data_IF_295178215715
#
_entry.id   IF_295178215715
#
_cell.length_a   1.000
_cell.length_b   1.000
_cell.length_c   1.000
_cell.angle_alpha   90.00
_cell.angle_beta   90.00
_cell.angle_gamma   90.00
#
_symmetry.space_group_name_H-M   'P 1'
#
loop_
_entity.id
_entity.type
_entity.pdbx_description
1 polymer ?
#
# COMPACT_ATOMS: atom_id res chain seq x y z
N UNK A 1 41.84 -48.92 44.50
CA UNK A 1 40.54 -49.45 44.79
C UNK A 1 39.88 -47.86 45.21
N UNK A 2 40.09 -47.33 46.03
CA UNK A 2 39.47 -46.42 46.71
C UNK A 2 38.94 -45.50 46.14
N UNK A 3 40.71 -45.07 45.06
CA UNK A 3 41.10 -43.94 44.38
C UNK A 3 39.70 -44.23 43.32
N UNK A 4 39.84 -45.25 42.23
CA UNK A 4 38.76 -45.25 41.32
C UNK A 4 37.13 -45.05 41.64
N UNK A 5 36.74 -45.72 43.06
CA UNK A 5 35.51 -45.42 43.44
C UNK A 5 35.10 -43.63 43.45
N UNK A 6 36.04 -42.50 44.37
CA UNK A 6 35.91 -41.43 44.47
C UNK A 6 36.02 -40.58 43.27
N UNK A 7 36.66 -41.17 41.90
CA UNK A 7 36.39 -40.41 40.72
C UNK A 7 34.95 -40.91 40.29
N UNK A 8 34.57 -42.10 40.31
CA UNK A 8 33.21 -42.79 40.17
C UNK A 8 32.02 -41.44 40.51
N UNK A 9 32.06 -41.29 42.05
CA UNK A 9 31.32 -40.37 42.66
C UNK A 9 31.17 -39.33 42.07
N UNK A 10 32.82 -38.47 41.81
CA UNK A 10 32.77 -37.49 41.30
C UNK A 10 32.01 -36.89 39.73
N UNK A 11 32.63 -38.23 38.81
CA UNK A 11 31.76 -38.23 37.65
C UNK A 11 30.10 -38.14 37.66
N UNK A 12 29.57 -38.53 38.50
CA UNK A 12 28.34 -39.38 38.62
C UNK A 12 27.96 -37.52 39.20
N UNK A 13 28.26 -37.36 40.27
CA UNK A 13 27.70 -35.98 40.42
C UNK A 13 27.71 -34.63 39.22
N UNK A 14 29.08 -34.81 38.19
CA UNK A 14 28.91 -33.56 37.69
C UNK A 14 27.95 -33.87 35.96
N UNK A 15 27.76 -35.54 35.92
CA UNK A 15 26.52 -36.26 35.05
C UNK A 15 25.31 -35.32 35.78
N UNK A 16 25.07 -35.87 36.66
CA UNK A 16 23.87 -35.11 37.42
C UNK A 16 23.63 -33.26 37.43
N UNK A 17 24.75 -32.90 37.70
CA UNK A 17 24.77 -31.62 37.33
C UNK A 17 24.58 -31.12 35.84
N UNK A 18 25.13 -31.71 34.94
CA UNK A 18 25.18 -31.48 33.62
C UNK A 18 23.54 -31.95 33.06
N UNK A 19 23.37 -33.06 33.44
CA UNK A 19 21.94 -32.97 33.35
C UNK A 19 20.71 -31.85 33.76
N UNK A 20 21.14 -31.72 35.56
CA UNK A 20 20.38 -30.67 35.82
C UNK A 20 20.20 -29.76 34.75
N UNK A 21 21.88 -29.04 34.99
CA UNK A 21 21.80 -27.73 33.62
C UNK A 21 20.95 -27.57 32.68
N UNK A 22 21.57 -28.89 31.66
CA UNK A 22 20.90 -29.05 30.38
C UNK A 22 19.50 -29.59 30.48
N UNK A 23 18.73 -30.39 31.46
CA UNK A 23 17.44 -30.93 31.79
C UNK A 23 16.46 -29.23 32.19
N UNK A 24 17.07 -28.31 31.98
CA UNK A 24 15.98 -27.08 32.45
C UNK A 24 15.55 -26.42 31.25
N UNK A 25 14.41 -27.66 30.98
CA UNK A 25 14.09 -27.37 29.40
C UNK A 25 12.90 -26.40 29.56
N UNK A 26 12.73 -26.18 31.08
CA UNK A 26 12.11 -24.44 30.74
C UNK A 26 13.33 -23.66 30.22
N UNK A 27 14.01 -23.27 30.77
CA UNK A 27 14.67 -22.12 29.61
C UNK A 27 14.88 -22.21 28.17
N UNK A 28 15.20 -23.41 27.77
CA UNK A 28 15.31 -23.66 26.37
C UNK A 28 13.74 -23.47 25.54
N UNK A 29 12.48 -23.26 26.24
CA UNK A 29 11.13 -23.79 25.65
C UNK A 29 10.59 -21.56 26.05
N UNK A 30 11.10 -21.13 26.95
CA UNK A 30 11.29 -20.17 27.01
C UNK A 30 12.17 -19.12 25.91
N UNK A 31 12.80 -19.87 25.97
CA UNK A 31 13.75 -19.20 24.57
C UNK A 31 13.07 -19.17 23.23
N UNK A 32 12.63 -20.54 23.14
CA UNK A 32 11.71 -20.54 22.18
C UNK A 32 10.32 -19.71 21.97
N UNK A 33 9.49 -19.72 23.25
CA UNK A 33 8.62 -18.88 22.99
C UNK A 33 9.19 -17.27 23.11
N UNK A 34 10.08 -16.99 23.60
CA UNK A 34 10.24 -15.53 23.27
C UNK A 34 10.71 -15.15 21.93
N UNK A 35 11.57 -16.45 21.32
CA UNK A 35 11.77 -16.05 20.00
C UNK A 35 10.48 -16.06 18.56
N UNK A 36 9.94 -17.39 19.14
CA UNK A 36 8.41 -17.48 18.53
C UNK A 36 7.43 -16.09 18.13
N UNK A 37 7.18 -15.17 19.57
CA UNK A 37 6.68 -14.55 19.47
C UNK A 37 7.42 -12.87 19.07
N UNK A 38 8.65 -12.72 19.07
CA UNK A 38 8.96 -11.59 18.35
C UNK A 38 8.87 -11.84 16.73
N UNK A 39 9.31 -13.17 16.47
CA UNK A 39 9.02 -13.23 14.64
C UNK A 39 7.86 -12.94 14.48
N UNK A 40 6.41 -13.17 15.25
CA UNK A 40 5.21 -12.89 15.18
C UNK A 40 4.87 -11.29 15.03
N UNK A 41 5.52 -10.88 16.08
CA UNK A 41 5.33 -9.33 16.09
C UNK A 41 6.11 -8.73 14.59
N UNK A 42 7.44 -8.94 14.55
CA UNK A 42 8.02 -8.27 13.53
C UNK A 42 7.41 -9.06 12.03
N UNK A 43 6.95 -10.29 11.91
CA UNK A 43 6.00 -10.69 10.78
C UNK A 43 4.77 -9.99 10.77
N UNK A 44 4.04 -9.76 11.59
CA UNK A 44 3.09 -8.45 11.82
C UNK A 44 3.37 -7.16 11.58
N UNK A 45 4.28 -6.82 12.15
CA UNK A 45 4.74 -5.33 11.71
C UNK A 45 5.29 -4.85 9.97
N UNK A 46 5.89 -5.95 9.62
CA UNK A 46 6.11 -6.01 8.09
C UNK A 46 5.18 -6.41 7.05
N UNK A 47 3.83 -6.88 7.50
CA UNK A 47 2.95 -7.34 6.85
C UNK A 47 1.86 -5.61 7.09
N UNK A 48 1.97 -5.30 7.61
CA UNK A 48 1.45 -3.30 8.34
C UNK A 48 1.86 -2.98 7.32
N UNK A 49 3.46 -2.62 7.18
CA UNK A 49 4.15 -1.71 6.29
C UNK A 49 4.26 -2.42 4.57
N UNK A 50 3.91 -3.42 4.60
CA UNK A 50 3.72 -3.58 2.94
C UNK A 50 1.95 -3.72 3.13
N UNK A 51 1.07 -3.55 4.03
CA UNK A 51 -0.15 -3.02 3.13
C UNK A 51 -0.58 -1.57 3.36
N UNK A 52 0.59 -0.75 3.55
CA UNK A 52 0.62 0.73 2.67
C UNK A 52 0.41 0.74 1.06
N UNK A 53 -1.03 1.49 1.30
CA UNK A 53 -1.06 1.97 -0.01
C UNK A 53 -0.90 3.21 -0.60
N UNK A 54 -1.18 3.94 -1.43
CA UNK A 54 -0.54 5.48 -1.91
C UNK A 54 -1.81 5.43 -2.73
N UNK A 55 -2.18 6.97 -2.64
CA UNK A 55 -2.93 7.40 -3.85
C UNK A 55 -2.48 7.70 -4.74
N UNK A 56 -3.29 7.16 -6.29
CA UNK A 56 -2.17 8.27 -7.53
C UNK A 56 -2.18 9.28 -7.66
N UNK A 57 -1.43 9.74 -8.55
CA UNK A 57 -0.92 11.00 -8.84
C UNK A 57 -2.26 12.14 -9.01
N UNK A 58 -1.91 13.03 -8.10
CA UNK A 58 -2.58 14.66 -8.41
C UNK A 58 -2.00 15.58 -8.59
N UNK A 59 -1.97 16.56 -9.59
CA UNK A 59 -1.69 17.57 -9.81
C UNK A 59 -1.59 18.58 -8.44
N UNK A 60 -2.96 18.49 -7.75
CA UNK A 60 -3.76 19.52 -6.87
C UNK A 60 -3.16 18.90 -5.92
N UNK A 61 -2.86 17.77 -5.39
CA UNK A 61 -2.72 17.00 -4.21
C UNK A 61 -1.48 15.97 -4.24
N UNK A 62 0.12 16.74 -4.16
CA UNK A 62 1.04 15.80 -4.10
C UNK A 62 1.39 15.16 -2.87
N UNK A 63 0.84 15.21 -1.78
CA UNK A 63 0.64 14.79 -0.82
C UNK A 63 -0.10 13.63 -0.74
N UNK A 64 0.05 12.26 0.13
CA UNK A 64 -0.90 11.45 0.08
C UNK A 64 -0.29 10.62 1.51
N UNK A 65 -1.66 10.45 2.15
CA UNK A 65 -1.49 9.56 3.90
C UNK A 65 -1.83 7.98 3.33
N UNK A 66 -1.34 7.04 4.29
CA UNK A 66 -2.24 5.85 4.25
C UNK A 66 -1.99 5.21 5.61
N UNK A 67 -2.66 4.34 6.20
CA UNK A 67 -2.87 3.35 7.20
C UNK A 67 -3.26 2.46 7.19
N UNK A 68 -2.21 1.33 7.22
CA UNK A 68 -2.55 -0.63 7.44
C UNK A 68 -2.79 -0.85 8.57
N UNK A 69 -2.78 -2.19 8.81
CA UNK A 69 -2.76 -2.82 10.14
C UNK A 69 -1.82 -4.61 9.12
N UNK A 70 -1.43 -4.94 9.86
CA UNK A 70 -0.93 -6.29 9.39
C UNK A 70 -1.08 -7.31 10.52
N UNK A 71 -1.46 -8.82 10.36
CA UNK A 71 -1.51 -10.11 11.32
C UNK A 71 -0.34 -11.33 11.00
N UNK A 72 0.39 -11.55 11.60
CA UNK A 72 0.96 -12.44 11.27
C UNK A 72 1.04 -13.77 12.87
N UNK A 73 1.53 -15.21 12.79
CA UNK A 73 0.85 -16.10 13.87
C UNK A 73 0.46 -15.36 15.38
N UNK A 74 -0.50 -14.82 15.16
CA UNK A 74 -1.43 -14.20 16.31
C UNK A 74 -1.38 -12.88 16.49
N UNK A 75 0.34 -12.30 16.19
CA UNK A 75 0.67 -11.20 16.49
C UNK A 75 -0.48 -10.13 15.36
N UNK A 76 -0.71 -9.07 16.03
CA UNK A 76 -1.00 -7.79 15.22
C UNK A 76 -0.31 -6.32 15.26
N UNK A 77 -0.04 -6.03 14.29
CA UNK A 77 0.71 -4.25 14.14
C UNK A 77 -0.13 -3.45 12.99
N UNK A 78 -0.10 -2.20 13.41
CA UNK A 78 -0.70 -1.51 12.21
C UNK A 78 1.17 -0.22 11.93
N UNK A 79 0.46 0.23 10.70
CA UNK A 79 1.58 1.51 10.12
C UNK A 79 1.17 1.95 9.58
N UNK A 80 1.54 3.68 9.64
CA UNK A 80 1.20 4.73 9.11
C UNK A 80 2.24 5.25 8.34
N UNK A 81 2.31 5.55 6.88
CA UNK A 81 2.95 6.37 6.27
C UNK A 81 2.45 7.54 5.37
N UNK A 82 3.50 8.64 4.78
CA UNK A 82 3.02 9.67 3.72
C UNK A 82 3.90 9.09 2.28
N UNK A 83 3.17 9.71 1.38
CA UNK A 83 3.80 9.92 0.03
C UNK A 83 3.83 11.43 -0.46
N UNK A 84 4.90 11.54 -1.52
CA UNK A 84 5.13 12.93 -1.87
C UNK A 84 5.47 12.34 -3.20
N UNK A 85 4.89 12.75 -3.98
CA UNK A 85 4.44 12.89 -5.86
C UNK A 85 4.65 13.93 -6.47
N UNK A 86 6.60 14.40 -6.66
CA UNK A 86 6.14 15.52 -7.48
C UNK A 86 5.74 15.93 -8.61
N UNK A 87 5.83 14.54 -9.68
CA UNK A 87 4.75 14.80 -10.74
C UNK A 87 4.75 12.83 -11.04
N UNK A 88 4.18 12.90 -11.98
CA UNK A 88 3.27 11.13 -12.39
C UNK A 88 4.46 10.24 -12.25
N UNK A 89 5.59 10.45 -12.51
CA UNK A 89 6.42 9.75 -12.80
C UNK A 89 7.55 9.31 -11.36
N UNK A 90 7.24 9.65 -10.49
CA UNK A 90 8.38 9.76 -9.35
C UNK A 90 7.44 10.02 -7.85
N UNK A 91 7.51 9.06 -7.35
CA UNK A 91 7.06 8.80 -5.76
C UNK A 91 8.15 8.76 -4.49
N UNK A 92 7.74 9.13 -3.41
CA UNK A 92 8.63 9.23 -2.19
C UNK A 92 7.72 8.97 -1.41
N UNK A 93 8.60 7.66 -0.27
CA UNK A 93 7.11 7.52 0.72
C UNK A 93 8.16 6.95 1.93
N UNK A 94 7.63 7.45 2.90
CA UNK A 94 7.86 7.02 3.70
C UNK A 94 7.11 6.28 5.11
N UNK A 95 7.02 5.32 5.57
CA UNK A 95 6.12 4.66 6.72
C UNK A 95 6.92 3.91 7.56
N UNK A 96 6.33 4.04 8.79
CA UNK A 96 6.68 3.74 10.11
C UNK A 96 5.47 2.68 11.07
N UNK A 97 5.79 1.57 11.45
CA UNK A 97 4.90 0.83 12.30
C UNK A 97 4.30 1.53 13.59
N UNK A 98 3.17 1.49 13.82
CA UNK A 98 2.52 1.83 15.27
C UNK A 98 2.66 0.66 16.46
N UNK A 99 2.94 0.61 17.25
CA UNK A 99 3.11 -0.66 18.43
C UNK A 99 4.30 -0.62 18.91
N UNK A 100 4.43 -1.99 19.18
CA UNK A 100 5.55 -2.58 20.00
C UNK A 100 6.68 -2.93 19.26
N UNK A 101 6.66 -2.98 17.73
CA UNK A 101 7.54 -3.08 17.18
C UNK A 101 8.06 -2.20 16.43
N UNK A 102 8.73 -1.15 16.75
CA UNK A 102 9.60 0.06 15.83
C UNK A 102 10.16 -0.33 14.52
N UNK A 103 9.51 -0.23 13.24
CA UNK A 103 9.91 -0.32 12.39
C UNK A 103 9.86 0.67 11.02
N UNK A 104 10.48 1.31 10.15
CA UNK A 104 10.49 2.25 9.27
C UNK A 104 11.17 1.61 8.10
N UNK A 105 10.05 1.86 6.61
CA UNK A 105 10.76 1.82 5.98
C UNK A 105 10.61 3.51 4.44
N UNK A 106 11.31 3.27 3.50
CA UNK A 106 11.42 4.37 2.95
C UNK A 106 11.60 4.14 1.49
N UNK A 107 11.10 4.78 0.35
CA UNK A 107 11.56 4.44 -0.83
C UNK A 107 11.32 5.39 -1.72
N UNK A 108 12.03 5.43 -2.95
CA UNK A 108 11.68 6.16 -4.10
C UNK A 108 11.34 4.83 -5.60
N UNK A 109 9.71 5.13 -5.66
CA UNK A 109 9.46 4.51 -7.40
C UNK A 109 9.94 5.90 -8.31
N UNK A 110 10.47 5.37 -9.54
CA UNK A 110 10.30 6.04 -10.63
C UNK A 110 9.94 5.38 -11.65
N UNK A 111 9.37 5.53 -13.03
CA UNK A 111 8.46 4.99 -13.84
C UNK A 111 9.49 5.37 -14.90
N UNK A 112 9.99 4.04 -15.43
CA UNK A 112 11.06 3.90 -16.64
C UNK A 112 10.72 4.07 -17.61
N UNK A 113 10.80 4.36 -19.01
CA UNK A 113 10.33 4.06 -20.37
C UNK A 113 9.89 5.54 -20.83
N UNK A 114 9.46 5.20 -22.19
CA UNK A 114 8.61 6.16 -22.90
C UNK A 114 6.97 5.88 -22.82
N UNK A 115 6.32 6.16 -21.93
CA UNK A 115 4.91 6.26 -21.73
C UNK A 115 4.14 7.76 -22.61
N UNK A 116 5.02 7.97 -23.08
CA UNK A 116 4.28 9.63 -23.95
C UNK A 116 3.26 8.88 -25.00
N UNK A 117 3.26 7.75 -25.30
CA UNK A 117 2.59 7.37 -26.36
C UNK A 117 0.94 6.57 -26.42
N UNK A 118 0.89 6.50 -25.11
CA UNK A 118 -0.56 5.43 -24.65
C UNK A 118 -1.25 6.33 -23.51
N UNK A 119 -1.14 6.72 -22.58
CA UNK A 119 -2.27 6.97 -22.06
C UNK A 119 -2.52 8.62 -21.76
N UNK A 120 -1.56 9.19 -21.75
CA UNK A 120 -1.21 10.30 -21.68
C UNK A 120 -2.06 11.10 -23.01
N UNK A 121 -1.38 10.74 -23.71
CA UNK A 121 -2.12 11.47 -25.08
C UNK A 121 -3.17 10.86 -25.36
N UNK A 122 -4.00 9.84 -25.22
CA UNK A 122 -5.47 9.48 -25.26
C UNK A 122 -5.65 10.48 -24.11
N UNK A 123 -5.39 10.81 -22.65
CA UNK A 123 -6.38 11.60 -22.34
C UNK A 123 -6.67 13.11 -22.75
N UNK A 124 -5.13 13.80 -23.04
CA UNK A 124 -5.27 15.07 -23.70
C UNK A 124 -5.93 15.17 -25.04
N UNK A 125 -5.99 13.54 -25.78
CA UNK A 125 -7.34 13.62 -27.12
C UNK A 125 -8.47 13.61 -26.93
N UNK A 126 -8.75 13.10 -26.22
CA UNK A 126 -10.52 12.62 -24.86
C UNK A 126 -10.57 14.09 -24.57
N UNK A 127 -9.74 14.79 -23.99
CA UNK A 127 -10.07 16.24 -23.36
C UNK A 127 -10.54 17.04 -24.56
N UNK A 128 -9.90 16.92 -25.66
CA UNK A 128 -10.27 17.99 -26.93
C UNK A 128 -11.10 17.33 -27.76
N UNK A 129 -11.24 16.03 -28.19
CA UNK A 129 -12.47 15.45 -28.14
C UNK A 129 -13.99 15.71 -27.73
N UNK A 130 -13.82 15.47 -26.39
CA UNK A 130 -14.89 15.98 -25.92
C UNK A 130 -15.36 17.95 -26.07
N UNK A 131 -14.47 18.39 -25.78
CA UNK A 131 -14.55 19.72 -26.21
C UNK A 131 -14.60 20.19 -27.58
N UNK A 132 -14.40 19.95 -28.37
CA UNK A 132 -14.96 19.51 -30.08
C UNK A 132 -16.15 18.63 -30.19
N UNK A 133 -16.70 17.80 -29.56
CA UNK A 133 -18.21 17.81 -29.46
C UNK A 133 -18.99 18.32 -28.63
N UNK A 134 -18.93 19.23 -27.73
CA UNK A 134 -19.48 19.74 -27.03
C UNK A 134 -20.02 21.08 -27.77
N UNK A 135 -18.71 21.90 -28.67
CA UNK A 135 -18.75 22.82 -29.25
C UNK A 135 -19.98 22.75 -30.78
N UNK A 136 -19.55 21.46 -31.10
CA UNK A 136 -20.91 20.52 -32.29
C UNK A 136 -21.92 20.30 -31.38
N UNK A 137 -22.08 20.04 -30.88
CA UNK A 137 -23.52 20.00 -29.74
C UNK A 137 -24.29 21.60 -29.88
N UNK A 138 -23.46 22.61 -29.61
CA UNK A 138 -24.03 23.63 -29.57
C UNK A 138 -24.24 24.29 -30.61
N UNK A 139 -23.47 24.12 -31.50
CA UNK A 139 -23.83 24.39 -32.97
C UNK A 139 -25.10 23.72 -33.47
N UNK A 140 -25.26 22.56 -33.35
CA UNK A 140 -26.42 21.99 -33.72
C UNK A 140 -27.75 21.91 -33.15
N UNK A 141 -27.54 22.70 -31.80
CA UNK A 141 -28.88 23.07 -31.25
C UNK A 141 -28.96 24.82 -31.58
N UNK A 142 -28.35 24.97 -32.06
CA UNK A 142 -28.98 26.78 -32.52
C UNK A 142 -29.46 26.14 -33.83
N UNK A 143 -28.50 25.79 -34.54
CA UNK A 143 -29.19 25.29 -35.73
C UNK A 143 -30.57 24.48 -35.86
N UNK A 144 -30.95 23.78 -34.93
CA UNK A 144 -32.73 23.59 -34.67
C UNK A 144 -33.38 24.44 -33.68
N UNK A 145 -32.94 25.20 -33.31
CA UNK A 145 -33.55 26.30 -32.80
C UNK A 145 -34.09 27.16 -34.11
N UNK A 146 -33.22 27.57 -35.36
CA UNK A 146 -33.55 28.08 -36.29
C UNK A 146 -34.41 27.84 -37.04
N UNK A 147 -34.21 26.23 -37.48
CA UNK A 147 -34.92 25.41 -38.36
C UNK A 147 -36.95 25.57 -37.08
N UNK A 148 -36.30 25.12 -36.31
CA UNK A 148 -37.99 25.44 -35.60
C UNK A 148 -38.25 26.77 -36.18
N UNK A 149 -37.56 27.73 -35.61
CA UNK A 149 -38.61 29.12 -36.03
C UNK A 149 -39.22 28.96 -37.48
N UNK A 150 -38.00 28.78 -38.65
CA UNK A 150 -38.68 28.70 -39.64
C UNK A 150 -39.71 27.47 -40.44
N UNK A 151 -39.67 27.05 -39.34
CA UNK A 151 -41.10 26.15 -39.55
C UNK A 151 -42.49 26.46 -39.03
N UNK A 152 -42.00 27.18 -37.85
CA UNK A 152 -43.20 28.36 -37.25
C UNK A 152 -43.87 29.07 -38.02
N UNK A 153 -42.56 29.73 -38.61
CA UNK A 153 -43.21 31.14 -39.67
C UNK A 153 -44.07 30.65 -41.12
N UNK A 154 -43.24 28.98 -41.73
CA UNK A 154 -44.08 28.47 -42.81
C UNK A 154 -45.07 28.25 -42.38
N UNK A 155 -45.73 27.61 -41.31
CA UNK A 155 -46.71 27.31 -40.89
C UNK A 155 -47.78 28.05 -41.05
N UNK A 156 -47.69 29.22 -40.09
CA UNK A 156 -47.95 30.54 -39.95
C UNK A 156 -48.59 31.17 -41.77
N UNK A 157 -47.70 31.43 -42.51
CA UNK A 157 -48.09 31.51 -43.88
C UNK A 157 -49.21 30.04 -44.55
N UNK A 158 -48.65 29.04 -44.04
CA UNK A 158 -49.93 28.41 -44.64
C UNK A 158 -51.25 28.09 -44.41
N UNK A 159 -51.31 28.58 -42.77
CA UNK A 159 -53.06 28.73 -42.02
C UNK A 159 -53.36 30.16 -42.12
N UNK A 160 -52.53 31.09 -42.87
CA UNK A 160 -53.37 32.41 -43.24
C UNK A 160 -53.71 32.66 -44.81
N UNK A 161 -53.82 31.10 -44.99
CA UNK A 161 -54.90 30.90 -46.84
C UNK A 161 -55.97 30.25 -46.67
#
# INVERSE_FOLDING_TARGET
>A
MKELGSQVDINTNDITDLKNKLGNTNTLSEAKHYTDQRIAKAGAANAALSGLKYLDYDANHKVSAAASFGQYKGATAGAVGLAYQPNEDVLVHLGATVGSEHMLNGGVSIRVGDTTKGVKANTKNIAKEMDAIKAENNAIKAENAELKAELAEIKAMLTNK
#
